data_IF_189657204606
#
_entry.id   IF_189657204606
#
_cell.length_a   1.000
_cell.length_b   1.000
_cell.length_c   1.000
_cell.angle_alpha   90.00
_cell.angle_beta   90.00
_cell.angle_gamma   90.00
#
_symmetry.space_group_name_H-M   'P 1'
#
loop_
_entity.id
_entity.type
_entity.pdbx_description
1 polymer ?
#
# COMPACT_ATOMS: atom_id res chain seq x y z
N UNK A 1 -35.89 37.94 29.99
CA UNK A 1 -34.97 38.19 29.28
C UNK A 1 -35.46 37.48 27.89
N UNK A 2 -35.51 38.39 26.80
CA UNK A 2 -35.13 38.11 25.37
C UNK A 2 -34.02 36.75 25.35
N UNK A 3 -34.78 35.88 24.24
CA UNK A 3 -34.30 35.51 23.25
C UNK A 3 -34.88 34.02 22.89
N UNK A 4 -35.11 34.01 21.62
CA UNK A 4 -35.13 32.69 20.37
C UNK A 4 -36.37 31.77 20.12
N UNK A 5 -37.76 32.25 20.32
CA UNK A 5 -38.49 31.54 19.45
C UNK A 5 -37.95 32.17 17.93
N UNK A 6 -37.68 31.08 16.98
CA UNK A 6 -37.71 31.64 15.36
C UNK A 6 -36.73 31.02 14.55
N UNK A 7 -35.62 29.93 15.42
CA UNK A 7 -34.42 29.12 14.74
C UNK A 7 -34.88 28.21 13.72
N UNK A 8 -35.78 27.38 14.68
CA UNK A 8 -36.37 25.98 13.85
C UNK A 8 -37.15 25.91 12.92
N UNK A 9 -38.15 27.30 12.85
CA UNK A 9 -39.10 26.94 11.36
C UNK A 9 -38.51 27.81 10.41
N UNK A 10 -37.55 28.51 10.74
CA UNK A 10 -36.12 29.22 9.73
C UNK A 10 -35.83 28.19 8.78
N UNK A 11 -35.08 27.33 9.52
CA UNK A 11 -34.37 26.43 9.05
C UNK A 11 -34.91 25.12 8.41
N UNK A 12 -35.89 24.80 9.02
CA UNK A 12 -36.82 23.90 8.04
C UNK A 12 -37.28 24.38 7.00
N UNK A 13 -37.80 25.57 7.34
CA UNK A 13 -38.01 26.81 5.95
C UNK A 13 -36.73 26.47 4.88
N UNK A 14 -35.86 27.07 5.57
CA UNK A 14 -34.24 27.09 4.08
C UNK A 14 -33.93 26.26 3.56
N UNK A 15 -34.79 24.68 4.27
CA UNK A 15 -33.98 23.65 3.74
C UNK A 15 -34.88 23.25 2.82
N UNK A 16 -36.18 23.37 3.53
CA UNK A 16 -37.48 23.05 2.22
C UNK A 16 -37.61 24.01 0.95
N UNK A 17 -37.25 25.10 1.05
CA UNK A 17 -36.82 26.11 0.08
C UNK A 17 -35.52 25.67 -0.55
N UNK A 18 -34.11 25.54 -0.38
CA UNK A 18 -33.15 25.18 -0.80
C UNK A 18 -33.16 23.69 -1.48
N UNK A 19 -34.79 22.24 -1.14
CA UNK A 19 -34.76 21.19 -2.04
C UNK A 19 -35.80 21.63 -3.02
N UNK A 20 -36.52 22.62 -3.00
CA UNK A 20 -37.74 23.31 -4.20
C UNK A 20 -36.83 23.80 -5.31
N UNK A 21 -35.78 24.85 -4.65
CA UNK A 21 -34.77 25.10 -5.91
C UNK A 21 -34.34 24.59 -6.06
N UNK A 22 -33.91 23.09 -5.94
CA UNK A 22 -32.83 22.55 -6.52
C UNK A 22 -34.16 21.36 -7.61
N UNK A 23 -34.46 22.09 -8.55
CA UNK A 23 -35.46 22.17 -9.36
C UNK A 23 -35.71 20.87 -10.17
N UNK A 24 -36.76 20.11 -9.06
CA UNK A 24 -37.02 18.77 -9.39
C UNK A 24 -36.44 17.20 -9.22
N UNK A 25 -35.04 16.99 -9.29
CA UNK A 25 -34.40 15.85 -9.04
C UNK A 25 -34.08 15.57 -8.02
N UNK A 26 -34.65 14.67 -7.13
CA UNK A 26 -34.13 13.84 -6.04
C UNK A 26 -33.11 13.10 -6.43
N UNK A 27 -31.98 13.29 -6.25
CA UNK A 27 -30.64 12.49 -6.22
C UNK A 27 -30.78 11.41 -5.04
N UNK A 28 -31.61 10.47 -6.27
CA UNK A 28 -31.62 8.91 -5.33
C UNK A 28 -30.62 8.39 -4.82
N UNK A 29 -30.66 8.07 -3.54
CA UNK A 29 -29.99 7.17 -2.89
C UNK A 29 -28.75 5.82 -3.82
N UNK A 30 -29.90 5.61 -4.38
CA UNK A 30 -29.56 4.87 -5.63
C UNK A 30 -28.96 5.53 -6.89
N UNK A 31 -28.87 6.78 -6.61
CA UNK A 31 -27.97 7.40 -7.80
C UNK A 31 -26.72 7.97 -7.28
N UNK A 32 -26.47 7.80 -5.61
CA UNK A 32 -25.49 8.11 -4.65
C UNK A 32 -24.67 6.67 -4.33
N UNK A 33 -25.41 5.49 -4.57
CA UNK A 33 -24.95 4.09 -4.75
C UNK A 33 -24.12 3.74 -6.01
N UNK A 34 -24.93 4.27 -6.85
CA UNK A 34 -24.91 4.23 -8.30
C UNK A 34 -23.27 4.72 -9.26
N UNK A 35 -22.88 5.76 -8.67
CA UNK A 35 -21.76 6.27 -8.57
C UNK A 35 -20.35 5.79 -7.74
N UNK A 36 -20.78 4.57 -6.71
CA UNK A 36 -19.74 4.07 -6.21
C UNK A 36 -20.10 4.49 -4.55
N UNK A 37 -21.03 5.63 -4.11
CA UNK A 37 -21.01 6.08 -2.56
C UNK A 37 -19.80 6.55 -2.35
N UNK A 38 -19.63 6.23 -0.84
CA UNK A 38 -18.12 6.91 -0.24
C UNK A 38 -17.25 6.46 -1.14
N UNK A 39 -17.26 4.98 -1.75
CA UNK A 39 -15.94 4.31 -2.29
C UNK A 39 -15.34 5.14 -3.56
N UNK A 40 -16.51 5.05 -4.39
CA UNK A 40 -15.96 6.26 -5.51
C UNK A 40 -15.86 7.82 -5.34
N UNK A 41 -16.16 8.08 -3.99
CA UNK A 41 -15.92 9.52 -3.53
C UNK A 41 -14.23 9.49 -3.00
N UNK A 42 -13.82 8.57 -2.52
CA UNK A 42 -12.73 8.23 -1.66
C UNK A 42 -11.35 8.21 -2.96
N UNK A 43 -11.82 7.61 -4.40
CA UNK A 43 -11.11 6.48 -5.01
C UNK A 43 -10.81 8.14 -6.15
N UNK A 44 -12.12 8.91 -6.34
CA UNK A 44 -11.97 9.72 -7.20
C UNK A 44 -11.17 11.08 -6.15
N UNK A 45 -11.44 10.96 -5.17
CA UNK A 45 -10.29 12.20 -4.49
C UNK A 45 -8.66 11.59 -4.42
N UNK A 46 -8.54 10.20 -4.58
CA UNK A 46 -7.62 9.83 -4.32
C UNK A 46 -6.75 9.84 -5.36
N UNK A 47 -7.79 9.44 -6.93
CA UNK A 47 -7.15 9.99 -8.22
C UNK A 47 -6.42 11.19 -8.83
N UNK A 48 -7.83 11.80 -7.99
CA UNK A 48 -7.51 13.07 -8.16
C UNK A 48 -5.92 13.83 -7.53
N UNK A 49 -5.65 13.30 -6.49
CA UNK A 49 -4.45 13.77 -5.26
C UNK A 49 -3.08 13.31 -5.95
N UNK A 50 -3.35 11.96 -6.73
CA UNK A 50 -1.88 11.46 -7.93
C UNK A 50 -2.16 12.17 -8.71
N UNK A 51 -2.71 12.78 -9.73
CA UNK A 51 -2.83 13.32 -11.28
C UNK A 51 -2.21 14.66 -10.72
N UNK A 52 -2.20 15.12 -9.49
CA UNK A 52 -0.87 16.41 -9.46
C UNK A 52 0.18 15.84 -9.55
N UNK A 53 0.31 15.34 -8.88
CA UNK A 53 2.25 14.44 -8.69
C UNK A 53 2.45 14.86 -9.93
N UNK A 54 3.84 15.29 -9.68
CA UNK A 54 5.23 15.17 -11.19
C UNK A 54 5.62 13.52 -11.19
N UNK A 55 6.30 13.36 -12.20
CA UNK A 55 6.51 11.87 -12.82
C UNK A 55 7.48 11.22 -11.43
N UNK A 56 8.35 12.09 -11.29
CA UNK A 56 8.77 11.29 -9.47
C UNK A 56 8.27 11.19 -8.52
N UNK A 57 7.22 11.94 -7.69
CA UNK A 57 6.44 12.19 -6.74
C UNK A 57 5.42 11.27 -6.84
N UNK A 58 5.00 10.32 -8.09
CA UNK A 58 3.97 9.11 -8.36
C UNK A 58 4.38 7.93 -8.27
N UNK A 59 6.14 8.29 -8.62
CA UNK A 59 6.49 7.23 -8.05
C UNK A 59 7.11 6.65 -6.33
N UNK A 60 7.40 8.10 -5.59
CA UNK A 60 7.70 8.37 -4.91
C UNK A 60 6.11 7.45 -3.75
N UNK A 61 5.20 8.06 -4.24
CA UNK A 61 3.63 7.76 -4.01
C UNK A 61 3.60 5.93 -3.80
N UNK A 62 3.80 5.68 -5.15
CA UNK A 62 3.83 4.32 -5.11
C UNK A 62 4.48 3.88 -3.71
N UNK A 63 5.55 4.21 -3.70
CA UNK A 63 6.32 2.97 -2.32
C UNK A 63 5.68 3.70 -1.33
N UNK A 64 5.23 4.69 -1.39
CA UNK A 64 4.62 5.11 0.39
C UNK A 64 3.33 3.99 0.45
N UNK A 65 2.72 3.78 -0.54
CA UNK A 65 1.42 3.20 -0.11
C UNK A 65 1.15 2.01 -0.08
N UNK A 66 2.43 1.34 -1.20
CA UNK A 66 2.34 0.08 -0.65
C UNK A 66 3.25 -0.53 0.78
N UNK A 67 4.12 0.28 1.41
CA UNK A 67 4.73 0.13 2.94
C UNK A 67 3.23 0.33 3.75
N UNK A 68 2.32 1.86 3.80
CA UNK A 68 1.24 1.49 4.22
C UNK A 68 0.83 0.38 4.58
N UNK A 69 0.78 -0.58 3.78
CA UNK A 69 -0.09 -1.77 3.50
C UNK A 69 0.43 -3.02 4.22
N UNK A 70 -0.15 -3.25 4.87
CA UNK A 70 0.06 -4.88 5.36
C UNK A 70 -0.91 -6.02 4.50
N UNK A 71 -0.10 -7.10 4.40
CA UNK A 71 -1.06 -8.33 3.69
C UNK A 71 -0.86 -9.10 5.24
N UNK A 72 -2.12 -9.77 5.50
CA UNK A 72 -2.21 -10.74 6.55
C UNK A 72 -2.17 -12.07 6.02
N UNK A 73 -2.12 -13.05 6.96
CA UNK A 73 -2.06 -14.70 5.98
C UNK A 73 -2.72 -14.87 5.47
N UNK A 74 -4.22 -14.45 5.44
CA UNK A 74 -5.50 -14.82 4.27
C UNK A 74 -5.35 -14.21 3.48
N UNK A 75 -4.06 -13.33 2.80
CA UNK A 75 -4.19 -12.66 1.60
C UNK A 75 -4.71 -11.57 1.49
N UNK A 76 -5.63 -10.81 2.58
CA UNK A 76 -6.36 -9.83 2.50
C UNK A 76 -4.94 -8.43 3.17
N UNK A 77 -5.52 -7.32 2.54
CA UNK A 77 -4.51 -6.12 2.43
C UNK A 77 -5.02 -5.27 3.41
N UNK A 78 -4.51 -4.68 4.57
CA UNK A 78 -4.99 -3.89 5.82
C UNK A 78 -4.12 -2.61 6.17
N UNK A 79 -4.66 -2.07 6.42
CA UNK A 79 -3.76 -0.37 6.71
C UNK A 79 -2.83 -0.94 7.38
N UNK A 80 -1.38 -0.51 7.52
CA UNK A 80 -0.44 -0.55 8.12
C UNK A 80 -0.09 1.31 8.70
N UNK A 81 0.38 0.86 10.10
CA UNK A 81 1.19 2.52 10.17
C UNK A 81 2.52 2.26 10.11
N UNK A 82 3.04 3.07 9.59
CA UNK A 82 4.56 2.87 9.20
C UNK A 82 5.37 4.50 10.19
N UNK A 83 6.23 4.11 10.36
CA UNK A 83 7.41 5.29 11.14
C UNK A 83 7.77 6.28 9.89
N UNK A 84 7.68 7.21 9.84
CA UNK A 84 8.13 7.88 8.61
C UNK A 84 9.50 8.29 8.15
N UNK A 85 10.18 8.32 9.35
CA UNK A 85 11.48 7.56 9.12
C UNK A 85 12.18 6.76 8.33
N UNK A 86 11.05 5.22 8.22
CA UNK A 86 11.05 4.28 7.67
C UNK A 86 10.98 4.50 6.15
N UNK A 87 9.78 5.53 5.87
CA UNK A 87 9.93 6.03 4.67
C UNK A 87 11.19 6.77 3.72
N UNK A 88 12.23 7.12 4.46
CA UNK A 88 13.13 7.97 3.87
C UNK A 88 14.58 7.84 4.25
N UNK A 89 14.36 6.10 5.10
CA UNK A 89 15.80 6.05 5.61
C UNK A 89 16.92 5.63 4.40
N UNK A 90 17.95 5.42 4.40
CA UNK A 90 18.98 5.26 3.19
C UNK A 90 19.07 5.94 1.57
N UNK A 91 17.89 7.09 1.68
CA UNK A 91 17.75 7.72 0.87
C UNK A 91 18.18 9.35 0.83
N UNK A 92 18.22 9.82 -0.19
CA UNK A 92 19.02 11.05 -0.13
C UNK A 92 17.49 12.22 -0.12
N UNK A 93 18.49 13.60 0.34
CA UNK A 93 17.32 14.59 0.67
C UNK A 93 16.16 15.14 0.46
N UNK A 94 16.89 14.84 -1.35
CA UNK A 94 15.51 15.31 -2.34
C UNK A 94 14.30 13.94 -2.56
N UNK A 95 14.73 12.65 -2.31
CA UNK A 95 14.13 11.91 -2.46
C UNK A 95 13.06 12.25 -0.95
N UNK A 96 13.46 12.40 0.24
CA UNK A 96 12.75 12.85 1.44
C UNK A 96 11.83 14.09 1.75
N UNK A 97 12.52 15.38 0.72
CA UNK A 97 11.73 16.16 0.21
C UNK A 97 10.38 15.39 -0.71
N UNK A 98 10.32 15.05 -1.95
CA UNK A 98 9.31 14.26 -2.57
C UNK A 98 8.79 13.47 -1.47
N UNK A 99 8.90 12.88 -0.78
CA UNK A 99 7.81 11.92 0.20
C UNK A 99 7.02 12.80 0.99
N UNK A 100 7.91 13.99 1.64
CA UNK A 100 7.28 14.76 2.21
C UNK A 100 5.68 15.62 1.87
N UNK A 101 6.11 16.11 0.52
CA UNK A 101 5.47 16.86 -0.25
C UNK A 101 4.30 15.56 -1.03
N UNK A 102 4.27 14.25 -1.34
CA UNK A 102 3.66 13.44 -1.35
C UNK A 102 2.27 13.04 -0.11
N UNK A 103 3.40 13.05 1.12
CA UNK A 103 2.16 12.30 2.64
C UNK A 103 1.38 13.85 2.65
N UNK A 104 2.11 15.09 2.36
CA UNK A 104 0.87 16.23 2.77
C UNK A 104 0.05 16.78 1.61
N UNK A 105 -0.19 16.30 0.20
CA UNK A 105 -0.52 16.23 -0.64
C UNK A 105 -1.74 14.88 -0.42
N UNK A 106 -1.58 14.34 0.20
CA UNK A 106 -2.54 12.99 0.44
C UNK A 106 -3.35 13.44 2.12
N UNK A 107 -2.38 13.83 2.56
CA UNK A 107 -3.22 14.05 4.07
C UNK A 107 -3.88 15.59 3.68
N UNK A 108 -3.77 16.06 3.16
CA UNK A 108 -4.48 17.74 2.86
C UNK A 108 -5.90 17.34 2.07
N UNK A 109 -6.04 15.96 1.30
CA UNK A 109 -7.12 15.05 1.11
C UNK A 109 -7.91 14.66 2.07
N UNK A 110 -7.43 14.28 3.58
CA UNK A 110 -7.59 13.23 4.41
C UNK A 110 -7.58 11.62 4.20
N UNK A 111 -6.62 11.91 3.16
CA UNK A 111 -6.23 10.32 2.88
C UNK A 111 -5.03 9.76 3.68
N UNK A 112 -4.46 10.37 3.67
CA UNK A 112 -3.53 9.87 5.16
C UNK A 112 -3.38 10.70 6.01
N UNK A 113 -3.34 10.18 7.55
CA UNK A 113 -3.40 10.29 8.53
C UNK A 113 -2.11 10.36 9.11
N UNK A 114 -1.56 11.81 9.34
CA UNK A 114 -0.07 12.20 9.68
C UNK A 114 -0.10 12.75 11.35
N UNK A 115 0.52 11.56 12.05
CA UNK A 115 1.16 11.62 13.82
C UNK A 115 2.28 12.49 13.72
N UNK A 116 3.32 12.64 14.69
CA UNK A 116 4.75 13.16 14.96
C UNK A 116 5.30 12.45 14.17
N UNK A 117 5.13 10.80 14.41
CA UNK A 117 6.12 9.90 13.88
C UNK A 117 5.89 9.14 12.89
N UNK A 118 4.44 9.36 13.13
CA UNK A 118 3.96 8.02 12.10
C UNK A 118 2.82 8.49 11.44
N UNK A 119 3.01 7.88 10.08
CA UNK A 119 1.81 8.02 8.66
C UNK A 119 0.95 6.54 8.75
N UNK A 120 -0.12 6.76 8.81
CA UNK A 120 -1.11 5.91 8.65
C UNK A 120 -2.46 5.81 7.37
N UNK A 121 -2.70 5.21 6.60
CA UNK A 121 -4.32 5.55 5.82
C UNK A 121 -5.33 5.55 6.60
N UNK A 122 -6.06 6.73 6.34
CA UNK A 122 -7.42 7.19 7.20
C UNK A 122 -8.45 6.19 7.01
N UNK A 123 -8.56 5.59 5.83
CA UNK A 123 -9.56 4.55 5.81
C UNK A 123 -8.89 3.82 5.03
N UNK A 124 -9.94 2.33 5.48
CA UNK A 124 -9.31 1.36 4.57
C UNK A 124 -10.07 1.36 3.40
N UNK A 125 -11.03 1.86 3.10
CA UNK A 125 -11.96 1.80 2.06
C UNK A 125 -11.00 1.99 0.95
N UNK A 126 -9.80 2.67 0.95
CA UNK A 126 -9.01 3.66 -0.16
C UNK A 126 -8.12 2.35 -0.82
N UNK A 127 -7.93 1.29 0.43
CA UNK A 127 -7.41 0.06 -0.52
C UNK A 127 -8.17 -0.98 -1.43
N UNK A 128 -9.23 -1.11 -1.18
CA UNK A 128 -10.15 -1.48 -1.90
C UNK A 128 -10.84 -0.58 -3.17
N UNK A 129 -11.06 0.38 -2.71
CA UNK A 129 -11.98 1.82 -4.05
C UNK A 129 -10.83 1.99 -4.92
N UNK A 130 -9.67 2.17 -4.47
CA UNK A 130 -8.58 2.80 -5.86
C UNK A 130 -7.92 1.80 -6.26
N UNK A 131 -8.75 1.71 -7.31
CA UNK A 131 -8.23 0.41 -8.66
C UNK A 131 -6.56 0.83 -8.85
N UNK A 132 -6.15 1.55 -8.81
CA UNK A 132 -4.17 2.00 -9.41
C UNK A 132 -3.93 1.11 -8.53
N UNK A 133 -4.19 1.50 -6.93
CA UNK A 133 -3.80 0.93 -5.50
C UNK A 133 -3.76 -0.56 -5.86
N UNK A 134 -4.81 -1.00 -6.26
CA UNK A 134 -5.46 -2.41 -5.51
C UNK A 134 -4.70 -3.06 -6.65
N UNK A 135 -5.17 -2.61 -7.80
CA UNK A 135 -4.64 -3.56 -9.43
C UNK A 135 -3.69 -3.89 -9.80
N UNK A 136 -2.88 -2.34 -9.56
CA UNK A 136 -1.52 -2.04 -10.69
C UNK A 136 -0.39 -2.37 -9.06
N UNK A 137 -0.41 -1.35 -8.07
CA UNK A 137 0.84 -1.18 -7.29
C UNK A 137 0.61 -2.86 -5.68
N UNK A 138 -0.50 -2.99 -5.54
CA UNK A 138 -0.49 -4.49 -4.59
C UNK A 138 -0.28 -5.88 -5.40
N UNK A 139 -0.78 -6.02 -6.63
CA UNK A 139 -0.51 -6.80 -7.17
C UNK A 139 0.64 -6.99 -7.28
N UNK A 140 1.34 -6.26 -7.89
CA UNK A 140 2.85 -6.31 -8.18
C UNK A 140 3.63 -6.60 -7.17
N UNK A 141 3.50 -5.89 -5.67
CA UNK A 141 4.11 -7.07 -4.48
C UNK A 141 3.89 -8.20 -3.86
N UNK A 142 2.69 -8.03 -4.25
CA UNK A 142 2.21 -9.42 -4.06
C UNK A 142 3.24 -10.52 -5.12
N UNK A 143 2.76 -10.29 -6.40
CA UNK A 143 3.82 -11.02 -7.81
C UNK A 143 5.32 -11.17 -6.85
N UNK A 144 5.86 -10.04 -6.45
CA UNK A 144 7.15 -10.17 -6.27
C UNK A 144 7.94 -10.59 -4.78
N UNK A 145 6.64 -10.95 -3.76
CA UNK A 145 6.84 -11.88 -2.76
C UNK A 145 7.12 -13.35 -3.04
N UNK A 146 5.95 -13.40 -3.84
CA UNK A 146 5.58 -14.99 -4.06
C UNK A 146 6.64 -15.61 -4.62
N UNK A 147 7.38 -14.34 -5.67
CA UNK A 147 8.84 -15.06 -6.16
C UNK A 147 9.85 -15.14 -5.01
N UNK A 148 10.02 -14.07 -4.09
CA UNK A 148 10.90 -14.14 -2.76
C UNK A 148 11.13 -15.39 -2.26
N UNK A 149 9.65 -15.59 -1.46
CA UNK A 149 9.13 -16.73 -0.57
C UNK A 149 9.54 -18.07 -1.42
N UNK A 150 9.30 -18.24 -2.74
CA UNK A 150 9.98 -19.51 -3.31
C UNK A 150 11.18 -19.44 -3.37
N UNK A 151 11.81 -18.43 -3.71
CA UNK A 151 14.02 -18.28 -3.80
C UNK A 151 13.86 -18.67 -1.44
N UNK A 152 13.39 -18.39 -0.88
CA UNK A 152 13.35 -18.42 0.13
C UNK A 152 13.28 -19.73 0.54
N UNK A 153 12.27 -20.77 0.60
CA UNK A 153 11.57 -21.66 0.53
C UNK A 153 12.73 -23.24 -0.19
N UNK A 154 13.47 -22.44 -1.34
CA UNK A 154 14.08 -23.70 -2.04
C UNK A 154 15.66 -22.91 -1.15
N UNK A 155 16.04 -21.86 -0.82
CA UNK A 155 16.82 -22.09 -0.08
C UNK A 155 16.75 -23.17 1.45
N UNK A 156 16.03 -22.28 2.34
CA UNK A 156 15.34 -23.41 3.20
C UNK A 156 15.23 -24.86 3.00
N UNK A 157 15.24 -25.68 2.00
CA UNK A 157 15.15 -26.87 1.55
C UNK A 157 16.36 -27.19 1.24
N UNK A 158 17.60 -26.32 0.80
CA UNK A 158 18.58 -26.92 0.31
C UNK A 158 19.57 -27.10 1.48
N UNK A 159 19.30 -26.11 2.61
CA UNK A 159 20.01 -25.80 4.08
C UNK A 159 19.48 -27.10 5.05
N UNK A 160 17.97 -27.47 4.90
CA UNK A 160 17.60 -28.97 5.76
C UNK A 160 18.05 -29.76 4.90
N UNK A 161 18.34 -30.34 3.82
CA UNK A 161 18.97 -31.38 3.05
C UNK A 161 20.60 -31.52 3.33
N UNK A 162 20.94 -30.72 4.39
CA UNK A 162 22.58 -30.39 4.07
C UNK A 162 23.50 -30.14 3.19
N UNK A 163 22.80 -29.50 2.14
CA UNK A 163 24.03 -29.09 1.10
C UNK A 163 24.13 -30.61 0.12
N UNK A 164 23.68 -31.72 0.72
CA UNK A 164 23.40 -32.79 -0.25
C UNK A 164 22.62 -32.99 -1.77
N UNK A 165 23.50 -33.06 -2.46
CA UNK A 165 22.36 -33.80 -3.78
C UNK A 165 21.53 -34.48 -3.85
N UNK A 166 20.52 -34.56 -4.23
CA UNK A 166 19.73 -35.62 -4.24
C UNK A 166 20.60 -36.88 -4.42
N UNK A 167 20.81 -37.89 -3.77
CA UNK A 167 21.50 -39.53 -4.09
C UNK A 167 20.37 -40.06 -4.57
N UNK A 168 19.91 -40.45 -5.53
CA UNK A 168 19.46 -41.67 -6.27
C UNK A 168 18.97 -41.97 -7.65
N UNK A 169 20.35 -41.65 -8.03
CA UNK A 169 20.16 -42.44 -9.53
C UNK A 169 21.45 -43.64 -9.60
N UNK A 170 21.15 -44.35 -9.14
CA UNK A 170 22.27 -45.66 -9.24
C UNK A 170 22.05 -46.55 -10.57
N UNK A 171 21.87 -46.07 -11.61
CA UNK A 171 21.98 -46.48 -12.96
C UNK A 171 22.69 -46.38 -13.94
N UNK A 172 24.04 -46.58 -13.80
CA UNK A 172 25.13 -46.58 -14.43
C UNK A 172 25.19 -46.02 -16.03
N UNK A 173 26.44 -45.01 -15.84
CA UNK A 173 26.89 -44.72 -17.25
C UNK A 173 27.48 -43.22 -17.17
N UNK A 174 28.79 -43.10 -17.37
CA UNK A 174 30.20 -42.25 -17.04
C UNK A 174 29.63 -41.32 -18.00
N UNK A 175 29.86 -40.03 -17.15
CA UNK A 175 30.77 -38.87 -18.05
C UNK A 175 30.56 -37.65 -17.31
N UNK A 176 31.99 -36.76 -16.91
CA UNK A 176 32.24 -35.39 -17.10
C UNK A 176 31.40 -34.65 -16.01
N UNK A 177 32.65 -34.76 -14.81
CA UNK A 177 32.05 -33.22 -14.11
C UNK A 177 32.74 -31.99 -14.30
N UNK A 178 31.99 -31.16 -14.53
CA UNK A 178 32.31 -29.47 -14.59
C UNK A 178 33.35 -29.15 -13.02
N UNK A 179 34.41 -28.83 -12.91
CA UNK A 179 35.31 -28.07 -11.72
C UNK A 179 34.47 -27.45 -11.21
N UNK A 180 34.39 -26.94 -9.84
CA UNK A 180 34.00 -25.33 -9.42
C UNK A 180 35.28 -24.96 -9.14
N UNK A 181 35.07 -23.32 -9.38
CA UNK A 181 36.18 -22.36 -9.26
C UNK A 181 37.07 -22.36 -7.71
N UNK A 182 38.32 -22.08 -8.00
CA UNK A 182 39.01 -22.66 -6.63
C UNK A 182 38.82 -21.06 -5.81
N UNK A 183 38.80 -21.23 -4.53
CA UNK A 183 39.41 -20.21 -3.73
C UNK A 183 38.63 -19.69 -2.56
N UNK A 184 38.08 -19.93 -1.89
CA UNK A 184 37.49 -19.34 -0.13
C UNK A 184 38.30 -21.00 0.84
N UNK A 185 39.28 -20.53 1.38
CA UNK A 185 39.42 -21.22 2.83
C UNK A 185 39.19 -21.28 3.84
N UNK A 186 38.45 -22.30 4.35
CA UNK A 186 38.07 -21.23 5.87
C UNK A 186 38.87 -21.71 6.72
N UNK A 187 39.34 -21.76 7.34
CA UNK A 187 40.38 -21.10 8.95
C UNK A 187 39.67 -21.89 9.65
N UNK A 188 40.93 -22.92 10.50
CA UNK A 188 40.20 -24.22 11.00
C UNK A 188 40.37 -23.64 12.38
N UNK A 189 39.61 -23.06 13.28
CA UNK A 189 39.98 -23.20 14.78
C UNK A 189 39.83 -23.92 15.20
N UNK A 190 40.93 -24.41 15.90
CA UNK A 190 41.21 -25.15 16.79
C UNK A 190 40.76 -24.79 18.25
N UNK A 191 39.91 -25.39 19.19
CA UNK A 191 39.05 -25.68 20.58
C UNK A 191 40.68 -26.68 20.94
N UNK A 192 41.38 -26.35 22.62
CA UNK A 192 41.43 -26.68 23.69
C UNK A 192 40.41 -26.90 24.53
#
# INVERSE_FOLDING_TARGET
GVSGAGALPLLSHALDQAWRASRGMPLSLADYERTGGIEGAVAQTAQAAYDTLSSSRRQVARQVFTRLVATTADGRDTASRVARADLTNGKNAAYAEDVNAVLETFAAKRLLTLDADTVEISHEVLLTAWPLLRDDWLAEVHADRIVRSHLSAAADEWWDTGGRPPTSIAGSGARSAPQPPPGFAPTRATRH
#
